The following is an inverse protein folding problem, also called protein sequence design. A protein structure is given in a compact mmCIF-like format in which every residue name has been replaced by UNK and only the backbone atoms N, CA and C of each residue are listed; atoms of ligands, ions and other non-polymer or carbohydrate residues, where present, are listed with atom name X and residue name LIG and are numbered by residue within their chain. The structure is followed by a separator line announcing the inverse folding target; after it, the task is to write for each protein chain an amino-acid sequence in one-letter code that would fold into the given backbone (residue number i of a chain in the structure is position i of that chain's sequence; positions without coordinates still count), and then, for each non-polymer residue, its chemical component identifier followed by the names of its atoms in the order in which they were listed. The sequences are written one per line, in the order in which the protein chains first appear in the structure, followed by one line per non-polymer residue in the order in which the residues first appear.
data_IF_763251391921
#
_entry.id   IF_763251391921
#
_cell.length_a   1.000
_cell.length_b   1.000
_cell.length_c   1.000
_cell.angle_alpha   90.00
_cell.angle_beta   90.00
_cell.angle_gamma   90.00
#
_symmetry.space_group_name_H-M   'P 1'
#
loop_
_entity.id
_entity.type
_entity.pdbx_description
1 polymer ?
#
# COMPACT_ATOMS: atom_id res chain seq x y z
N UNK A 1 -14.30 24.17 -28.54
CA UNK A 1 -12.61 23.18 -28.77
C UNK A 1 -12.26 23.33 -27.87
N UNK A 2 -13.18 21.80 -26.96
CA UNK A 2 -12.76 21.65 -25.68
C UNK A 2 -11.50 20.47 -25.43
N UNK A 3 -10.71 20.25 -25.19
CA UNK A 3 -9.63 19.09 -24.94
C UNK A 3 -9.97 18.93 -24.02
N UNK A 4 -10.86 17.80 -23.86
CA UNK A 4 -11.02 16.69 -23.08
C UNK A 4 -9.70 16.56 -22.34
N UNK A 5 -9.27 16.36 -21.27
CA UNK A 5 -8.51 16.04 -20.66
C UNK A 5 -8.69 14.28 -20.81
N UNK A 6 -7.35 13.79 -21.36
CA UNK A 6 -7.59 12.30 -21.55
C UNK A 6 -6.60 11.64 -20.00
N UNK A 7 -7.09 12.12 -19.20
CA UNK A 7 -6.35 11.78 -17.54
C UNK A 7 -6.94 10.31 -17.62
N UNK A 8 -6.74 9.52 -17.17
CA UNK A 8 -7.57 8.03 -17.06
C UNK A 8 -7.46 8.42 -15.35
N UNK A 9 -9.28 8.53 -15.57
CA UNK A 9 -10.02 8.52 -14.39
C UNK A 9 -8.95 7.85 -13.37
N UNK A 10 -9.24 7.86 -11.90
CA UNK A 10 -8.53 7.34 -10.87
C UNK A 10 -7.07 7.24 -10.82
N UNK A 11 -6.10 8.02 -11.48
CA UNK A 11 -4.68 8.11 -11.13
C UNK A 11 -4.09 9.01 -10.18
N UNK A 12 -4.88 10.04 -9.79
CA UNK A 12 -4.94 10.84 -9.13
C UNK A 12 -4.92 10.40 -7.66
N UNK A 13 -5.82 9.39 -7.14
CA UNK A 13 -6.48 8.99 -6.46
C UNK A 13 -5.64 7.77 -5.81
N UNK A 14 -4.73 7.30 -7.31
CA UNK A 14 -4.05 6.09 -7.02
C UNK A 14 -2.55 7.04 -6.38
N UNK A 15 -1.87 8.03 -6.64
CA UNK A 15 -0.98 8.59 -6.77
C UNK A 15 -1.09 9.21 -4.79
N UNK A 16 -2.15 10.01 -5.03
CA UNK A 16 -2.18 10.52 -3.40
C UNK A 16 -2.82 9.35 -2.14
N UNK A 17 -3.23 8.19 -2.29
CA UNK A 17 -3.55 7.41 -1.82
C UNK A 17 -2.23 6.73 -1.21
N UNK A 18 -1.01 6.78 -2.73
CA UNK A 18 0.32 5.98 -2.40
C UNK A 18 1.37 6.58 -1.62
N UNK A 19 1.37 8.14 -1.64
CA UNK A 19 1.99 9.39 -1.03
C UNK A 19 1.42 9.54 0.39
N UNK A 20 0.70 9.15 0.68
CA UNK A 20 -0.39 9.24 2.51
C UNK A 20 0.20 8.17 2.70
N UNK A 21 -0.27 6.55 1.97
CA UNK A 21 0.36 5.70 2.70
C UNK A 21 1.82 5.53 2.96
N UNK A 22 2.79 5.76 1.87
CA UNK A 22 4.14 6.29 2.16
C UNK A 22 4.45 7.22 3.40
N UNK A 23 3.98 8.24 3.13
CA UNK A 23 4.07 9.54 4.74
C UNK A 23 3.56 8.44 5.91
N UNK A 24 2.83 8.05 5.89
CA UNK A 24 1.98 6.78 6.71
C UNK A 24 3.10 5.67 7.79
N UNK A 25 3.58 5.34 6.54
CA UNK A 25 4.72 4.28 6.97
C UNK A 25 6.14 5.07 7.78
N UNK A 26 6.74 5.82 7.20
CA UNK A 26 7.70 6.84 7.39
C UNK A 26 7.43 7.30 8.78
N UNK A 27 6.11 7.85 8.99
CA UNK A 27 5.58 8.28 10.51
C UNK A 27 5.73 7.16 11.86
N UNK A 28 5.46 6.20 11.17
CA UNK A 28 5.08 4.70 11.90
C UNK A 28 6.38 4.15 12.36
N UNK A 29 6.92 3.83 11.14
CA UNK A 29 8.52 3.07 11.51
C UNK A 29 9.73 4.25 12.05
N UNK A 30 9.43 5.45 11.84
CA UNK A 30 9.98 6.60 12.40
C UNK A 30 9.86 6.83 14.12
N UNK A 31 8.83 5.74 14.90
CA UNK A 31 8.32 6.23 16.30
C UNK A 31 7.48 7.08 16.50
N UNK A 32 6.19 7.17 16.58
CA UNK A 32 5.22 7.80 17.08
C UNK A 32 5.04 8.10 18.90
N UNK A 33 5.31 9.24 18.91
CA UNK A 33 5.81 9.71 20.36
C UNK A 33 4.29 8.86 20.93
N UNK A 34 4.25 8.64 22.20
CA UNK A 34 2.95 8.57 22.67
C UNK A 34 2.42 9.68 23.43
N UNK A 35 2.11 11.10 22.68
CA UNK A 35 1.14 11.58 22.60
C UNK A 35 -0.41 11.17 22.89
N UNK A 36 -1.49 11.73 23.72
CA UNK A 36 -2.64 11.32 23.83
C UNK A 36 -3.12 11.23 22.44
N UNK A 37 -4.01 9.91 22.21
CA UNK A 37 -4.83 9.91 20.86
C UNK A 37 -3.61 9.30 19.78
N UNK A 38 -2.44 8.96 19.79
CA UNK A 38 -1.50 8.53 18.96
C UNK A 38 -1.06 7.21 19.28
N UNK A 39 -1.28 6.34 18.14
CA UNK A 39 -1.27 4.64 18.28
C UNK A 39 0.45 4.32 17.19
N UNK A 40 0.83 3.70 17.99
CA UNK A 40 1.86 3.21 17.17
C UNK A 40 1.44 2.01 17.25
N UNK A 41 1.29 1.54 16.05
CA UNK A 41 0.55 0.39 14.88
C UNK A 41 1.32 -0.83 14.70
N UNK A 42 2.36 -0.49 13.70
CA UNK A 42 3.59 -0.90 13.08
C UNK A 42 4.54 -0.72 14.45
N UNK A 43 5.36 -2.36 14.21
CA UNK A 43 6.77 -1.94 15.10
C UNK A 43 7.74 -1.26 14.77
N UNK A 44 8.11 -0.54 15.75
CA UNK A 44 9.46 0.48 15.36
C UNK A 44 11.04 -0.39 15.33
N UNK A 45 10.31 -1.24 15.83
CA UNK A 45 11.96 -1.93 16.10
C UNK A 45 11.95 -3.24 15.03
N UNK A 46 11.26 -3.17 13.49
CA UNK A 46 11.21 -4.05 12.84
C UNK A 46 12.41 -4.01 11.80
N UNK A 47 13.15 -5.15 12.11
CA UNK A 47 14.78 -5.11 11.36
C UNK A 47 14.63 -4.24 10.16
N UNK A 48 15.58 -2.92 9.68
CA UNK A 48 15.62 -2.41 8.60
C UNK A 48 15.68 -2.81 7.14
N UNK A 49 16.13 -3.62 6.99
CA UNK A 49 15.53 -4.60 5.66
C UNK A 49 14.69 -4.70 5.24
N UNK A 50 13.43 -4.87 6.51
CA UNK A 50 11.74 -4.88 6.29
C UNK A 50 10.96 -3.99 5.87
N UNK A 51 11.92 -2.94 6.56
CA UNK A 51 10.75 -1.94 6.60
C UNK A 51 11.36 -1.06 5.12
N UNK A 52 12.53 -0.89 5.05
CA UNK A 52 13.09 -0.82 3.31
C UNK A 52 12.18 -1.48 2.38
N UNK A 53 12.57 -2.98 2.30
CA UNK A 53 11.54 -3.40 1.28
C UNK A 53 10.09 -3.30 0.91
N UNK A 54 9.48 -3.23 2.38
CA UNK A 54 8.12 -2.65 2.50
C UNK A 54 7.80 -1.31 1.65
N UNK A 55 8.77 -0.04 2.52
CA UNK A 55 8.96 1.91 1.52
C UNK A 55 8.82 1.48 0.44
N UNK A 56 10.21 0.56 -0.29
CA UNK A 56 10.84 0.65 -1.42
C UNK A 56 9.69 -0.40 -2.42
N UNK A 57 9.47 -1.04 -2.22
CA UNK A 57 8.33 -1.84 -2.73
C UNK A 57 6.85 -0.72 -3.36
N UNK A 58 5.94 -0.17 -1.85
CA UNK A 58 5.01 0.57 -2.00
C UNK A 58 5.50 2.24 -2.55
N UNK A 59 7.10 2.62 -2.50
CA UNK A 59 7.79 3.46 -3.63
C UNK A 59 7.37 3.50 -4.72
N UNK A 60 8.25 2.41 -5.36
CA UNK A 60 8.00 1.59 -6.28
C UNK A 60 6.71 2.07 -7.57
N UNK A 61 5.57 1.31 -6.91
CA UNK A 61 3.74 1.37 -7.01
C UNK A 61 3.45 2.30 -6.99
N UNK A 62 3.67 3.46 -6.28
CA UNK A 62 3.52 4.57 -6.11
C UNK A 62 4.00 5.58 -7.59
N UNK A 63 5.70 5.19 -7.92
CA UNK A 63 6.06 5.82 -8.69
C UNK A 63 5.52 5.29 -10.48
N UNK A 64 5.29 4.30 -10.40
CA UNK A 64 4.20 3.31 -11.77
C UNK A 64 3.16 4.37 -11.99
N UNK A 65 2.56 4.54 -11.20
CA UNK A 65 1.32 5.15 -11.06
C UNK A 65 1.74 6.46 -11.56
N UNK A 66 2.34 7.29 -11.02
CA UNK A 66 2.72 8.69 -11.17
C UNK A 66 3.28 9.19 -12.47
N UNK A 67 3.90 7.83 -13.01
CA UNK A 67 4.84 7.78 -13.82
C UNK A 67 3.48 7.68 -15.53
N UNK A 68 2.68 6.59 -14.64
CA UNK A 68 1.61 6.36 -16.07
C UNK A 68 0.68 7.02 -16.14
N UNK A 69 0.36 8.23 -14.75
CA UNK A 69 -0.31 9.59 -15.22
C UNK A 69 0.52 10.67 -15.86
N UNK A 70 2.14 10.79 -15.67
CA UNK A 70 2.60 11.51 -16.39
C UNK A 70 2.99 11.79 -17.83
N UNK A 71 2.78 10.44 -17.87
CA UNK A 71 2.81 9.96 -19.65
C UNK A 71 1.55 9.37 -20.16
N UNK A 72 0.75 10.00 -19.77
CA UNK A 72 -0.84 9.83 -19.81
C UNK A 72 -0.84 8.20 -20.75
N UNK A 73 -0.78 7.55 -19.76
CA UNK A 73 -1.17 5.90 -20.17
C UNK A 73 -0.16 5.12 -19.79
N UNK A 74 -0.91 3.79 -19.64
CA UNK A 74 0.01 2.53 -18.54
C UNK A 74 0.38 1.78 -20.05
N UNK A 75 1.74 1.28 -19.95
CA UNK A 75 2.52 0.88 -20.51
C UNK A 75 2.70 -0.44 -20.00
N UNK A 76 2.91 -1.96 -20.80
CA UNK A 76 3.29 -3.02 -20.12
C UNK A 76 4.57 -3.45 -19.42
N UNK A 77 5.19 -2.95 -19.53
CA UNK A 77 7.15 -2.81 -18.82
C UNK A 77 6.43 -2.28 -17.13
N UNK A 78 5.50 -0.81 -17.50
CA UNK A 78 5.54 -0.16 -15.91
C UNK A 78 4.43 -1.19 -15.25
N UNK A 79 3.48 -1.79 -15.93
CA UNK A 79 2.14 -3.06 -15.35
C UNK A 79 2.76 -3.99 -14.72
N UNK A 80 4.24 -4.17 -15.12
CA UNK A 80 4.62 -5.95 -14.82
C UNK A 80 5.53 -5.47 -13.74
N UNK A 81 6.30 -4.33 -13.69
CA UNK A 81 7.02 -3.57 -12.84
C UNK A 81 6.16 -3.35 -11.21
N UNK A 82 4.67 -2.50 -11.43
CA UNK A 82 3.80 -2.70 -10.48
C UNK A 82 3.38 -3.77 -9.86
N UNK A 83 3.33 -4.65 -11.21
CA UNK A 83 3.02 -5.93 -9.92
C UNK A 83 3.65 -6.37 -9.54
N UNK A 84 5.32 -6.76 -9.73
CA UNK A 84 6.22 -7.63 -9.19
C UNK A 84 6.17 -6.63 -7.96
N UNK A 85 5.95 -5.15 -7.52
CA UNK A 85 6.03 -4.64 -6.47
C UNK A 85 5.17 -4.58 -5.21
N UNK A 86 4.25 -5.13 -6.15
CA UNK A 86 2.65 -5.06 -4.72
C UNK A 86 2.70 -6.38 -4.67
N UNK A 87 3.27 -7.51 -5.30
CA UNK A 87 3.27 -9.13 -5.06
C UNK A 87 4.40 -8.90 -3.80
N UNK A 88 5.64 -8.48 -3.94
CA UNK A 88 6.70 -8.18 -2.70
C UNK A 88 6.41 -7.90 -2.02
N UNK A 89 5.77 -6.66 -1.75
CA UNK A 89 4.95 -5.95 -0.63
C UNK A 89 3.81 -6.69 -0.17
N UNK A 90 3.49 -6.97 -0.83
CA UNK A 90 1.97 -8.18 -0.21
C UNK A 90 2.55 -9.31 0.64
N UNK A 91 3.54 -10.14 0.00
CA UNK A 91 3.98 -11.19 0.30
C UNK A 91 4.71 -10.98 1.97
N UNK A 92 5.61 -9.76 1.60
CA UNK A 92 6.34 -9.71 2.92
C UNK A 92 5.60 -9.24 4.14
N UNK A 93 4.50 -8.30 3.92
CA UNK A 93 3.73 -7.69 5.12
C UNK A 93 2.87 -9.57 5.79
N UNK A 94 2.43 -9.93 4.54
CA UNK A 94 1.40 -11.27 5.04
C UNK A 94 2.44 -12.16 6.01
N UNK A 95 3.46 -12.01 5.39
CA UNK A 95 4.78 -12.97 6.59
C UNK A 95 5.84 -12.52 7.69
N UNK A 96 5.52 -11.14 7.78
CA UNK A 96 5.78 -10.26 8.60
C UNK A 96 4.64 -10.32 9.79
N UNK A 97 3.67 -10.12 9.68
CA UNK A 97 2.27 -10.69 10.50
C UNK A 97 2.17 -11.89 10.87
N UNK A 98 2.26 -12.63 9.85
CA UNK A 98 2.20 -14.10 10.44
C UNK A 98 3.07 -14.46 11.61
N UNK A 99 3.98 -13.73 11.43
CA UNK A 99 5.17 -13.95 12.48
C UNK A 99 5.01 -13.16 14.02
N UNK A 100 4.02 -12.57 13.58
CA UNK A 100 3.81 -11.46 14.81
C UNK A 100 4.78 -10.19 14.99
N UNK A 101 5.34 -10.04 13.78
CA UNK A 101 6.32 -9.29 14.13
C UNK A 101 6.24 -7.87 13.12
N UNK A 102 5.41 -7.69 12.36
CA UNK A 102 4.84 -6.81 11.71
C UNK A 102 4.25 -5.35 12.65
N UNK A 103 3.14 -5.90 13.65
CA UNK A 103 2.58 -5.10 14.98
C UNK A 103 3.28 -5.01 15.95
N UNK A 104 2.96 -3.31 16.06
CA UNK A 104 3.60 -3.42 17.53
C UNK A 104 3.42 -4.10 18.93
N UNK A 105 4.27 -4.32 19.75
CA UNK A 105 3.56 -5.32 20.77
C UNK A 105 2.90 -4.67 21.86
N UNK A 106 2.92 -3.56 22.06
CA UNK A 106 2.16 -2.53 22.90
C UNK A 106 1.06 -2.25 22.56
N UNK A 107 0.59 -2.07 21.62
CA UNK A 107 -0.27 -1.47 20.32
C UNK A 107 -1.77 -2.43 21.29
N UNK A 108 -1.78 -3.68 22.10
CA UNK A 108 -2.70 -4.31 22.47
C UNK A 108 -3.16 -3.38 23.93
N UNK A 109 -2.17 -3.12 24.35
CA UNK A 109 -2.29 -2.69 25.49
C UNK A 109 -2.59 -0.93 25.30
N UNK A 110 -2.46 -0.35 24.12
CA UNK A 110 -2.52 1.30 23.97
C UNK A 110 -4.23 0.95 23.76
N UNK A 111 -4.60 0.08 22.92
CA UNK A 111 -6.08 0.29 22.36
C UNK A 111 -6.71 0.09 23.56
N UNK A 112 -6.57 -0.71 24.41
CA UNK A 112 -7.19 -1.24 25.79
C UNK A 112 -7.66 0.21 26.79
N UNK A 113 -6.21 0.76 26.74
CA UNK A 113 -6.01 1.94 27.74
C UNK A 113 -6.67 3.05 27.50
N UNK A 114 -7.33 3.00 25.62
CA UNK A 114 -8.33 4.02 25.21
C UNK A 114 -9.38 4.05 25.01
N UNK A 115 -9.77 2.14 24.81
CA UNK A 115 -11.71 1.99 24.75
C UNK A 115 -12.10 1.46 25.71
N UNK A 116 -11.17 1.06 26.63
CA UNK A 116 -12.06 0.15 27.56
C UNK A 116 -12.21 -1.00 27.31
N UNK A 117 -11.87 -1.58 26.26
CA UNK A 117 -12.30 -3.05 25.92
C UNK A 117 -11.10 -3.60 24.64
N UNK A 118 -10.83 -5.09 24.81
CA UNK A 118 -9.80 -5.64 24.81
C UNK A 118 -9.83 -6.79 23.54
N UNK A 119 -10.01 -5.83 22.30
CA UNK A 119 -10.47 -6.44 20.91
C UNK A 119 -9.71 -7.81 20.70
N UNK A 120 -10.60 -8.65 19.88
CA UNK A 120 -9.96 -10.12 19.44
C UNK A 120 -9.07 -9.91 18.25
N UNK A 121 -7.66 -10.14 18.65
CA UNK A 121 -6.71 -9.10 18.11
C UNK A 121 -6.71 -10.38 17.34
N UNK A 122 -6.89 -11.83 16.93
CA UNK A 122 -7.01 -12.48 15.86
C UNK A 122 -8.04 -12.38 14.59
N UNK A 123 -8.93 -12.49 15.09
CA UNK A 123 -10.11 -11.33 14.36
C UNK A 123 -9.25 -9.91 13.13
N UNK A 124 -8.82 -9.45 13.98
CA UNK A 124 -8.44 -8.04 13.38
C UNK A 124 -7.37 -7.93 12.58
N UNK A 125 -6.04 -9.23 12.74
CA UNK A 125 -5.25 -9.81 12.17
C UNK A 125 -5.49 -10.68 11.10
N UNK A 126 -6.74 -11.34 10.94
CA UNK A 126 -7.20 -12.05 9.74
C UNK A 126 -7.64 -11.19 8.83
N UNK A 127 -8.33 -9.83 9.10
CA UNK A 127 -9.50 -9.11 8.21
C UNK A 127 -8.21 -8.39 7.64
N UNK A 128 -7.17 -8.38 7.91
CA UNK A 128 -5.87 -7.52 7.83
C UNK A 128 -4.97 -8.10 6.51
N UNK A 129 -5.16 -8.91 7.00
CA UNK A 129 -4.18 -9.89 5.76
C UNK A 129 -5.16 -10.16 4.80
N UNK A 130 -6.44 -10.49 4.67
CA UNK A 130 -7.54 -10.45 3.57
C UNK A 130 -7.12 -8.81 2.35
N UNK A 131 -7.29 -7.80 3.30
CA UNK A 131 -7.33 -6.84 2.93
C UNK A 131 -6.26 -6.72 2.22
N UNK A 132 -4.79 -6.87 2.73
CA UNK A 132 -3.76 -6.54 1.90
C UNK A 132 -3.61 -7.68 0.80
N UNK A 133 -3.84 -8.69 0.71
CA UNK A 133 -3.96 -9.61 -0.39
C UNK A 133 -4.89 -9.69 -1.33
N UNK A 134 -5.94 -8.47 -0.88
CA UNK A 134 -7.05 -8.24 -1.92
C UNK A 134 -6.53 -7.38 -2.80
N UNK A 135 -5.75 -6.01 -1.94
CA UNK A 135 -5.38 -4.90 -2.86
C UNK A 135 -4.04 -5.20 -3.18
N UNK A 136 -3.48 -6.06 -3.08
CA UNK A 136 -2.45 -6.40 -3.96
C UNK A 136 -2.58 -7.37 -5.25
N UNK A 137 -3.51 -7.85 -5.06
CA UNK A 137 -4.69 -8.67 -6.11
C UNK A 137 -4.86 -7.53 -7.09
N UNK A 138 -5.66 -6.54 -6.30
CA UNK A 138 -6.53 -5.61 -7.20
C UNK A 138 -5.45 -4.95 -7.78
N UNK A 139 -4.40 -4.40 -7.14
CA UNK A 139 -3.95 -3.42 -7.79
C UNK A 139 -3.05 -3.54 -8.96
N UNK A 140 -2.51 -5.11 -9.22
CA UNK A 140 -2.10 -6.06 -10.59
C UNK A 140 -2.91 -5.78 -11.38
N UNK A 141 -3.60 -6.55 -11.04
CA UNK A 141 -4.84 -6.78 -12.09
C UNK A 141 -5.61 -5.14 -12.72
N UNK A 142 -6.13 -4.32 -12.04
CA UNK A 142 -6.32 -3.20 -12.62
C UNK A 142 -4.81 -2.80 -13.43
N UNK A 143 -3.96 -2.96 -12.91
CA UNK A 143 -2.43 -1.86 -13.85
C UNK A 143 -2.20 -2.58 -15.00
N UNK A 144 -2.49 -4.32 -14.92
CA UNK A 144 -2.67 -4.79 -16.18
C UNK A 144 -3.80 -4.75 -17.23
N UNK A 145 -4.50 -4.43 -16.68
CA UNK A 145 -6.11 -4.18 -17.48
C UNK A 145 -5.69 -2.59 -18.27
N UNK A 146 -5.60 -1.80 -17.46
CA UNK A 146 -5.31 -0.81 -18.36
C UNK A 146 -4.17 -0.74 -19.26
N UNK A 147 -2.74 -1.73 -18.82
CA UNK A 147 -2.10 -1.81 -20.32
C UNK A 147 -2.16 -2.78 -21.31
N UNK A 148 -3.67 -3.04 -20.97
CA UNK A 148 -4.02 -3.54 -22.15
C UNK A 148 -4.97 -3.15 -22.97
N UNK A 149 -5.65 -2.07 -22.05
CA UNK A 149 -7.00 -1.19 -23.05
C UNK A 149 -6.20 -0.53 -23.44
N UNK A 150 -5.30 0.37 -23.26
CA UNK A 150 -4.07 1.40 -24.03
C UNK A 150 -3.11 0.48 -25.30
N UNK A 151 -3.27 -0.37 -24.98
CA UNK A 151 -2.52 -1.06 -26.47
C UNK A 151 -3.52 -1.28 -27.36
N UNK A 152 -5.15 -1.64 -27.28
CA UNK A 152 -5.75 -1.77 -28.97
C UNK A 152 -5.98 -0.29 -29.29
N UNK A 153 -5.24 -0.18 -30.64
CA UNK A 153 -5.77 1.06 -31.55
C UNK A 153 -6.70 1.08 -31.64
N UNK A 154 -7.36 2.51 -32.03
CA UNK A 154 -8.95 2.48 -31.74
C UNK A 154 -9.27 2.37 -33.65
N UNK A 155 -9.52 1.03 -33.41
CA UNK A 155 -10.16 0.54 -34.73
C UNK A 155 -10.54 -0.33 -34.57
N UNK A 156 -12.23 0.02 -34.98
CA UNK A 156 -13.08 -0.55 -35.75
C UNK A 156 -14.48 0.41 -35.21
#
# INVERSE_FOLDING_TARGET
MTTTDRRPPGAISSVVLGATLLAALFWQFGGVTAADGQFQVLDPDLHLIWKTVIILTLGISALCSLRAWTQRGWTIPVAVVNTGANWVSGAVIVALTAKGALFSPDLPQQVEATFGSSPEWSAITEVFLILVAGVAIWDSVDGLLRARHDKRPAGM
#
